data_IF_003744356314
#
_entry.id   IF_003744356314
#
_cell.length_a   1.000
_cell.length_b   1.000
_cell.length_c   1.000
_cell.angle_alpha   90.00
_cell.angle_beta   90.00
_cell.angle_gamma   90.00
#
_symmetry.space_group_name_H-M   'P 1'
#
loop_
_entity.id
_entity.type
_entity.pdbx_description
1 polymer ?
#
# COMPACT_ATOMS: atom_id res chain seq x y z
N UNK A 1 -6.95 26.63 6.17
CA UNK A 1 -6.82 26.91 4.73
C UNK A 1 -5.88 25.52 4.34
N UNK A 2 -6.67 24.63 3.08
CA UNK A 2 -6.01 23.85 2.33
C UNK A 2 -4.11 23.74 1.65
N UNK A 3 -3.80 22.33 1.23
CA UNK A 3 -2.93 22.96 0.66
C UNK A 3 -2.83 23.51 -0.60
N UNK A 4 -3.64 23.57 -1.63
CA UNK A 4 -4.06 24.08 -2.53
C UNK A 4 -3.78 25.71 -2.57
N UNK A 5 -4.40 26.05 -1.28
CA UNK A 5 -4.28 27.99 -1.10
C UNK A 5 -2.91 27.80 -0.90
N UNK A 6 -2.34 27.27 0.00
CA UNK A 6 -0.33 27.12 0.44
C UNK A 6 0.15 27.00 -1.03
N UNK A 7 -0.15 26.19 -1.58
CA UNK A 7 0.85 25.94 -2.94
C UNK A 7 0.37 27.51 -4.08
N UNK A 8 -0.64 27.69 -4.00
CA UNK A 8 -0.92 29.46 -4.75
C UNK A 8 -0.51 30.29 -4.12
N UNK A 9 -0.70 30.59 -2.77
CA UNK A 9 -0.04 31.36 -1.75
C UNK A 9 1.91 31.54 -2.27
N UNK A 10 2.47 30.34 -2.60
CA UNK A 10 3.57 30.30 -2.73
C UNK A 10 3.88 30.51 -3.92
N UNK A 11 3.00 29.93 -5.07
CA UNK A 11 3.00 30.81 -6.71
C UNK A 11 3.38 32.14 -6.76
N UNK A 12 2.13 32.51 -5.91
CA UNK A 12 1.90 34.18 -5.55
C UNK A 12 2.97 35.05 -5.32
N UNK A 13 3.76 34.71 -4.32
CA UNK A 13 5.03 34.93 -3.82
C UNK A 13 6.34 34.61 -4.67
N UNK A 14 6.63 33.47 -5.78
CA UNK A 14 7.43 33.71 -6.46
C UNK A 14 6.80 35.08 -7.77
N UNK A 15 5.74 35.25 -7.99
CA UNK A 15 5.29 36.40 -9.26
C UNK A 15 5.75 37.60 -8.40
N UNK A 16 5.69 37.73 -7.25
CA UNK A 16 6.57 38.95 -6.47
C UNK A 16 8.26 39.42 -6.94
N UNK A 17 8.60 38.28 -6.53
CA UNK A 17 10.27 38.20 -6.85
C UNK A 17 10.26 38.21 -8.73
N UNK A 18 9.79 38.08 -9.16
CA UNK A 18 9.88 38.79 -10.64
C UNK A 18 9.39 39.89 -11.05
N UNK A 19 8.74 39.98 -10.45
CA UNK A 19 8.32 41.56 -10.62
C UNK A 19 9.42 43.00 -10.10
N UNK A 20 9.63 42.11 -8.75
CA UNK A 20 11.27 42.56 -8.15
C UNK A 20 11.94 42.55 -7.01
N UNK A 21 13.21 41.62 -8.24
CA UNK A 21 14.13 40.73 -7.89
C UNK A 21 15.26 40.72 -7.35
N UNK A 22 15.33 42.23 -6.96
CA UNK A 22 16.14 42.31 -5.91
C UNK A 22 15.70 42.89 -4.70
N UNK A 23 14.58 42.73 -4.76
CA UNK A 23 13.47 42.93 -2.97
C UNK A 23 13.94 41.90 -2.28
N UNK A 24 14.58 41.92 -1.25
CA UNK A 24 15.11 40.95 0.12
C UNK A 24 13.40 40.75 0.88
N UNK A 25 12.78 41.42 0.74
CA UNK A 25 11.66 41.15 1.62
C UNK A 25 10.38 40.30 0.67
N UNK A 26 10.68 40.34 -0.57
CA UNK A 26 9.72 39.57 -1.56
C UNK A 26 10.56 38.30 -1.56
N UNK A 27 11.42 37.81 -1.48
CA UNK A 27 12.43 36.83 -1.66
C UNK A 27 12.58 35.97 0.10
N UNK A 28 12.31 36.77 1.04
CA UNK A 28 12.48 36.35 2.15
C UNK A 28 10.80 35.80 2.02
N UNK A 29 9.53 36.28 1.83
CA UNK A 29 8.36 35.89 1.57
C UNK A 29 8.27 34.58 0.78
N UNK A 30 9.07 34.15 0.11
CA UNK A 30 8.81 33.30 -1.04
C UNK A 30 9.71 31.89 -0.19
N UNK A 31 10.26 32.07 0.37
CA UNK A 31 11.04 31.32 1.35
C UNK A 31 10.02 30.85 2.28
N UNK A 32 9.76 31.86 3.57
CA UNK A 32 8.39 31.78 4.02
C UNK A 32 7.27 30.53 3.45
N UNK A 33 6.56 30.95 2.38
CA UNK A 33 5.63 30.29 1.79
C UNK A 33 5.40 28.77 1.50
N UNK A 34 7.12 28.82 0.83
CA UNK A 34 7.86 27.56 0.62
C UNK A 34 7.91 26.71 1.60
N UNK A 35 8.42 26.68 2.82
CA UNK A 35 8.35 26.60 3.91
C UNK A 35 7.11 25.62 4.71
N UNK A 36 5.89 26.78 4.55
CA UNK A 36 4.40 26.15 4.80
C UNK A 36 3.77 25.24 4.14
N UNK A 37 4.28 25.46 2.60
CA UNK A 37 3.67 24.52 1.91
C UNK A 37 4.19 23.36 2.23
N UNK A 38 5.89 23.24 2.43
CA UNK A 38 6.30 22.11 2.61
C UNK A 38 5.86 21.38 3.72
N UNK A 39 5.62 22.19 4.85
CA UNK A 39 4.94 21.97 6.07
C UNK A 39 3.56 21.08 5.92
N UNK A 40 2.43 22.14 4.72
CA UNK A 40 1.13 20.79 4.94
C UNK A 40 1.78 20.22 4.31
N UNK A 41 2.59 19.48 3.20
CA UNK A 41 2.90 18.69 2.23
C UNK A 41 3.37 17.52 3.67
N UNK A 42 4.00 17.86 4.36
CA UNK A 42 4.58 16.80 5.50
C UNK A 42 3.71 16.11 6.88
N UNK A 43 2.21 16.91 6.76
CA UNK A 43 1.18 17.23 7.71
C UNK A 43 0.27 16.47 7.02
N UNK A 44 -0.09 16.35 5.87
CA UNK A 44 -0.55 15.89 5.14
C UNK A 44 -0.27 14.14 4.92
N UNK A 45 1.05 13.78 4.35
CA UNK A 45 1.57 12.71 4.85
C UNK A 45 1.42 11.79 6.12
N UNK A 46 1.80 12.61 7.04
CA UNK A 46 1.68 11.97 8.47
C UNK A 46 0.40 11.32 8.79
N UNK A 47 -0.45 12.39 8.15
CA UNK A 47 -2.23 11.89 8.54
C UNK A 47 -2.42 10.97 7.50
N UNK A 48 -2.02 10.40 6.12
CA UNK A 48 -2.28 9.30 5.22
C UNK A 48 -1.56 7.91 6.84
N UNK A 49 -0.08 8.30 7.06
CA UNK A 49 0.09 7.42 7.76
C UNK A 49 -0.69 7.12 9.41
N UNK A 50 -1.50 7.72 9.61
CA UNK A 50 -2.02 7.70 11.41
C UNK A 50 -3.31 6.90 10.70
N UNK A 51 -3.86 7.47 9.54
CA UNK A 51 -5.20 6.57 9.00
C UNK A 51 -4.78 5.39 8.73
N UNK A 52 -3.49 5.06 7.90
CA UNK A 52 -3.31 3.41 7.60
C UNK A 52 -3.06 3.00 8.72
N UNK A 53 -2.46 3.35 10.23
CA UNK A 53 -1.97 2.62 11.28
C UNK A 53 -3.43 2.51 11.86
N UNK A 54 -4.56 3.47 11.74
CA UNK A 54 -5.40 3.23 12.62
C UNK A 54 -6.80 1.81 12.18
N UNK A 55 -6.43 1.97 10.23
CA UNK A 55 -7.04 1.17 9.38
C UNK A 55 -6.49 -0.15 10.07
N UNK A 56 -4.97 -0.54 10.26
CA UNK A 56 -4.45 -1.57 10.14
C UNK A 56 -5.12 -2.11 11.71
N UNK A 57 -4.99 -1.35 12.65
CA UNK A 57 -5.79 -1.66 14.10
C UNK A 57 -6.97 -2.25 13.95
N UNK A 58 -7.96 -1.54 13.20
CA UNK A 58 -8.92 -1.96 13.45
C UNK A 58 -9.39 -3.52 12.26
N UNK A 59 -8.71 -3.68 11.45
CA UNK A 59 -8.43 -4.90 10.25
C UNK A 59 -8.07 -6.06 11.41
N UNK A 60 -6.92 -5.51 12.40
CA UNK A 60 -6.85 -6.71 13.80
C UNK A 60 -8.10 -7.21 14.68
N UNK A 61 -8.57 -6.11 15.14
CA UNK A 61 -9.70 -5.80 15.91
C UNK A 61 -10.50 -7.04 15.16
N UNK A 62 -11.11 -6.41 14.39
CA UNK A 62 -12.08 -7.49 13.25
C UNK A 62 -11.68 -8.70 12.89
N UNK A 63 -10.62 -9.38 12.70
CA UNK A 63 -10.03 -10.69 12.73
C UNK A 63 -10.22 -11.20 14.14
N UNK A 64 -9.90 -10.84 15.26
CA UNK A 64 -10.23 -11.26 16.33
C UNK A 64 -11.67 -11.16 16.73
N UNK A 65 -12.52 -10.32 15.98
CA UNK A 65 -13.98 -10.95 16.36
C UNK A 65 -14.26 -12.09 15.75
N UNK A 66 -13.92 -12.15 14.56
CA UNK A 66 -14.27 -12.86 13.41
C UNK A 66 -13.66 -14.46 14.14
N UNK A 67 -12.44 -14.69 14.84
CA UNK A 67 -11.97 -15.66 15.65
C UNK A 67 -13.04 -15.93 16.78
N UNK A 68 -13.06 -15.13 17.13
CA UNK A 68 -14.41 -15.42 18.64
C UNK A 68 -15.86 -15.92 18.33
N UNK A 69 -16.10 -15.48 16.83
CA UNK A 69 -17.48 -15.77 16.91
C UNK A 69 -17.39 -17.15 16.08
N UNK A 70 -16.23 -17.56 15.46
CA UNK A 70 -15.88 -18.61 14.63
C UNK A 70 -15.95 -19.72 15.79
N UNK A 71 -15.32 -19.22 16.63
CA UNK A 71 -14.72 -20.54 17.86
C UNK A 71 -16.39 -21.07 18.75
N UNK A 72 -17.25 -19.61 19.12
CA UNK A 72 -18.93 -19.87 19.61
C UNK A 72 -19.59 -20.87 18.22
N UNK A 73 -19.48 -20.13 16.98
CA UNK A 73 -20.57 -21.17 15.95
C UNK A 73 -19.78 -22.82 16.18
N UNK A 74 -18.46 -22.65 15.96
CA UNK A 74 -18.08 -24.49 16.39
C UNK A 74 -18.38 -25.07 17.69
N UNK A 75 -18.67 -24.09 18.67
CA UNK A 75 -19.29 -24.83 20.14
C UNK A 75 -20.53 -25.06 19.96
N UNK A 76 -21.47 -24.32 19.05
CA UNK A 76 -22.91 -24.24 19.12
C UNK A 76 -23.00 -25.50 18.05
N UNK A 77 -22.20 -25.81 17.45
CA UNK A 77 -22.48 -26.81 16.58
C UNK A 77 -21.96 -28.13 16.95
N UNK A 78 -21.21 -28.20 18.00
CA UNK A 78 -20.99 -29.31 18.82
C UNK A 78 -22.29 -29.52 19.44
N UNK A 79 -22.67 -28.86 20.19
CA UNK A 79 -24.17 -28.84 20.87
C UNK A 79 -25.48 -29.31 19.92
N UNK A 80 -25.47 -28.99 18.94
CA UNK A 80 -26.59 -29.48 17.75
C UNK A 80 -26.07 -30.85 17.55
N UNK A 81 -24.86 -31.17 16.87
CA UNK A 81 -24.39 -32.45 17.12
C UNK A 81 -25.08 -33.35 18.02
N UNK A 82 -24.44 -32.98 19.05
CA UNK A 82 -24.99 -33.65 20.20
C UNK A 82 -26.53 -33.98 20.12
N UNK A 83 -27.16 -32.98 20.46
CA UNK A 83 -28.76 -32.52 20.35
C UNK A 83 -29.25 -33.69 19.17
N UNK A 84 -28.84 -33.71 17.98
CA UNK A 84 -29.46 -34.49 16.83
C UNK A 84 -29.07 -35.99 17.11
N UNK A 85 -27.82 -36.02 17.79
CA UNK A 85 -27.70 -38.10 18.07
C UNK A 85 -28.42 -38.30 18.91
N UNK A 86 -29.05 -37.60 19.54
CA UNK A 86 -30.03 -37.83 21.03
C UNK A 86 -31.23 -37.53 19.71
N UNK A 87 -31.95 -37.54 19.11
CA UNK A 87 -32.92 -37.54 18.51
C UNK A 87 -34.00 -36.26 19.00
N UNK A 88 -32.87 -35.08 19.60
CA UNK A 88 -33.94 -33.88 19.83
C UNK A 88 -33.35 -32.66 18.35
N UNK A 89 -34.57 -31.72 18.12
CA UNK A 89 -34.41 -30.31 17.14
C UNK A 89 -33.75 -29.36 18.36
N UNK A 90 -33.12 -28.73 18.50
CA UNK A 90 -32.77 -27.79 19.50
C UNK A 90 -32.93 -26.26 19.08
N UNK A 91 -33.89 -26.19 18.46
CA UNK A 91 -34.56 -24.84 17.56
C UNK A 91 -33.85 -23.72 18.42
N UNK A 92 -33.73 -23.50 19.71
CA UNK A 92 -32.94 -22.26 20.76
C UNK A 92 -31.65 -21.90 19.60
N UNK A 93 -30.51 -23.72 19.69
CA UNK A 93 -29.60 -23.58 19.03
C UNK A 93 -29.15 -23.26 17.43
N UNK A 94 -30.18 -23.27 17.04
CA UNK A 94 -30.31 -23.58 15.89
C UNK A 94 -30.26 -21.59 15.56
N UNK A 95 -31.42 -21.10 16.42
CA UNK A 95 -31.15 -19.81 15.90
C UNK A 95 -30.22 -19.09 16.64
N UNK A 96 -29.57 -19.51 17.61
CA UNK A 96 -28.12 -18.66 17.79
C UNK A 96 -27.12 -19.14 17.05
N UNK A 97 -27.16 -20.52 16.44
CA UNK A 97 -26.27 -20.66 15.00
C UNK A 97 -26.37 -19.15 13.56
N UNK A 98 -27.47 -19.21 13.65
CA UNK A 98 -27.76 -18.03 12.40
C UNK A 98 -27.30 -16.60 13.08
N UNK A 99 -27.77 -16.81 14.24
CA UNK A 99 -27.38 -15.23 14.83
C UNK A 99 -25.80 -15.28 14.47
N UNK A 100 -24.96 -15.82 15.24
CA UNK A 100 -23.29 -16.26 15.07
C UNK A 100 -23.30 -16.13 13.39
N UNK A 101 -23.32 -16.53 12.27
CA UNK A 101 -23.24 -16.26 11.29
C UNK A 101 -23.77 -14.67 10.62
N UNK A 102 -24.63 -14.60 11.00
CA UNK A 102 -25.05 -13.12 10.35
C UNK A 102 -23.92 -11.74 11.48
N UNK A 103 -23.28 -12.05 12.77
CA UNK A 103 -22.57 -11.03 12.77
C UNK A 103 -20.93 -11.44 12.33
N UNK A 104 -20.31 -12.66 12.17
CA UNK A 104 -19.71 -12.85 11.93
C UNK A 104 -19.90 -12.59 9.89
N UNK A 105 -20.84 -12.40 9.23
CA UNK A 105 -20.90 -11.58 7.84
C UNK A 105 -20.98 -10.42 7.64
N UNK A 106 -21.06 -9.49 8.77
CA UNK A 106 -20.53 -8.36 9.15
C UNK A 106 -19.20 -7.89 8.82
N UNK A 107 -18.38 -9.03 9.28
CA UNK A 107 -17.16 -8.89 8.99
C UNK A 107 -16.23 -9.45 8.00
N UNK A 108 -16.91 -10.28 7.18
CA UNK A 108 -16.59 -11.65 6.20
C UNK A 108 -17.60 -12.11 5.46
N UNK A 109 -17.99 -12.03 4.26
CA UNK A 109 -18.64 -12.96 3.76
C UNK A 109 -18.53 -14.38 3.94
N UNK A 110 -19.96 -15.43 4.26
CA UNK A 110 -19.61 -16.54 4.48
C UNK A 110 -20.31 -17.34 3.21
N UNK A 111 -19.95 -18.40 2.91
CA UNK A 111 -21.03 -19.34 2.15
C UNK A 111 -20.98 -20.25 3.12
N UNK A 112 -22.28 -21.45 3.13
CA UNK A 112 -22.90 -22.49 4.24
C UNK A 112 -22.81 -23.27 3.89
N UNK A 113 -22.44 -24.60 4.31
CA UNK A 113 -22.44 -26.50 3.97
C UNK A 113 -23.05 -26.89 4.99
N UNK A 114 -24.05 -26.85 5.01
CA UNK A 114 -24.97 -28.50 6.22
C UNK A 114 -23.71 -29.74 5.76
N UNK A 115 -24.02 -30.26 7.04
CA UNK A 115 -23.92 -31.53 7.18
C UNK A 115 -24.82 -32.53 7.92
N UNK A 116 -24.80 -33.85 7.72
CA UNK A 116 -25.49 -34.69 8.32
C UNK A 116 -26.00 -34.97 8.96
N UNK A 117 -24.67 -34.49 10.51
CA UNK A 117 -25.01 -34.33 11.58
C UNK A 117 -25.26 -33.62 12.09
N UNK A 118 -26.07 -32.21 11.58
CA UNK A 118 -26.60 -30.94 11.94
C UNK A 118 -25.83 -29.93 11.72
N UNK A 119 -24.51 -30.27 11.86
CA UNK A 119 -23.51 -29.43 11.62
C UNK A 119 -23.57 -28.16 10.57
N UNK A 120 -23.24 -27.28 10.15
CA UNK A 120 -22.99 -25.87 8.84
C UNK A 120 -21.39 -25.68 8.99
N UNK A 121 -20.64 -25.98 7.97
CA UNK A 121 -19.46 -25.58 7.71
C UNK A 121 -19.69 -24.13 7.08
N UNK A 122 -18.99 -23.10 7.78
CA UNK A 122 -18.26 -21.81 6.79
C UNK A 122 -17.16 -21.82 6.61
N UNK A 123 -17.44 -21.26 4.85
CA UNK A 123 -16.78 -21.25 4.21
C UNK A 123 -16.00 -19.20 3.60
N UNK A 124 -14.97 -19.20 3.75
CA UNK A 124 -14.40 -17.52 3.18
C UNK A 124 -13.72 -17.60 1.92
N UNK A 125 -13.86 -16.84 0.91
CA UNK A 125 -13.12 -16.36 -0.39
C UNK A 125 -13.83 -18.08 -1.21
N UNK A 126 -14.97 -18.27 -0.94
CA UNK A 126 -15.49 -19.95 -1.59
C UNK A 126 -15.09 -21.47 -1.06
N UNK A 127 -13.82 -21.45 -0.89
CA UNK A 127 -13.08 -22.22 -0.13
C UNK A 127 -12.37 -22.45 1.22
N UNK A 128 -11.94 -21.71 1.82
CA UNK A 128 -11.66 -21.57 3.12
C UNK A 128 -11.98 -21.69 4.21
N UNK A 129 -12.43 -22.88 4.59
CA UNK A 129 -12.66 -23.16 5.60
C UNK A 129 -12.93 -22.27 7.14
N UNK A 130 -13.66 -21.30 7.42
CA UNK A 130 -13.56 -20.61 8.82
C UNK A 130 -14.16 -21.52 9.55
N UNK A 131 -15.28 -22.15 9.58
CA UNK A 131 -15.39 -23.27 10.56
C UNK A 131 -15.88 -24.57 10.28
N UNK A 132 -15.27 -26.23 10.61
CA UNK A 132 -15.37 -27.00 9.78
C UNK A 132 -15.89 -27.93 11.29
N UNK A 133 -17.02 -28.21 11.05
CA UNK A 133 -17.82 -29.40 11.97
C UNK A 133 -17.60 -28.28 13.16
N UNK A 134 -16.73 -28.94 14.02
CA UNK A 134 -16.61 -28.57 15.52
C UNK A 134 -15.19 -27.36 15.68
N UNK A 135 -14.83 -27.26 14.85
CA UNK A 135 -12.97 -26.59 14.94
C UNK A 135 -13.69 -25.71 13.81
N UNK A 136 -13.14 -24.10 15.02
CA UNK A 136 -12.37 -22.90 13.98
C UNK A 136 -11.21 -22.96 13.48
N UNK A 137 -10.80 -22.16 12.37
CA UNK A 137 -9.94 -21.67 11.61
C UNK A 137 -9.36 -20.88 12.05
N UNK A 138 -8.19 -20.17 12.85
CA UNK A 138 -7.46 -18.69 13.15
C UNK A 138 -7.53 -18.06 11.63
N UNK A 139 -7.97 -16.69 12.31
CA UNK A 139 -7.95 -16.08 10.88
C UNK A 139 -6.83 -14.60 11.64
N UNK A 140 -5.96 -13.91 10.78
CA UNK A 140 -5.38 -12.88 11.22
C UNK A 140 -4.54 -11.85 10.12
N UNK A 141 -4.70 -10.86 10.62
CA UNK A 141 -4.09 -9.99 9.45
C UNK A 141 -2.40 -9.68 9.81
N UNK A 142 -1.84 -9.78 7.98
CA UNK A 142 -0.03 -9.61 8.31
C UNK A 142 -0.17 -9.25 6.83
N UNK A 143 0.98 -8.69 7.04
CA UNK A 143 1.73 -8.51 5.77
C UNK A 143 1.42 -9.33 4.30
N UNK A 144 1.30 -9.63 3.17
CA UNK A 144 1.53 -9.93 2.06
C UNK A 144 2.79 -11.12 2.25
N UNK A 145 2.82 -12.09 2.11
CA UNK A 145 3.21 -13.09 2.32
C UNK A 145 4.53 -13.58 0.76
N UNK A 146 3.20 -13.25 -0.33
CA UNK A 146 3.69 -13.34 -1.47
C UNK A 146 4.67 -12.25 -2.70
N UNK A 147 4.77 -10.94 -1.97
CA UNK A 147 5.27 -10.09 -2.27
C UNK A 147 4.50 -8.42 -2.14
N UNK A 148 5.70 -7.64 -1.14
CA UNK A 148 6.56 -8.08 -0.55
C UNK A 148 6.78 -8.92 0.66
N UNK A 149 7.19 -9.74 0.86
CA UNK A 149 6.84 -11.13 1.61
C UNK A 149 6.95 -10.57 3.47
N UNK A 150 6.39 -11.23 4.03
CA UNK A 150 6.54 -10.95 5.48
C UNK A 150 8.00 -10.79 5.63
N UNK A 151 7.93 -9.34 6.55
CA UNK A 151 9.52 -9.05 7.24
C UNK A 151 10.18 -7.76 6.44
N UNK A 152 9.71 -7.55 5.15
CA UNK A 152 8.99 -6.30 5.05
C UNK A 152 8.84 -5.28 5.53
N UNK A 153 9.25 -4.92 6.84
CA UNK A 153 8.38 -3.98 7.12
C UNK A 153 8.30 -2.64 6.43
N UNK A 154 6.29 -2.01 6.10
CA UNK A 154 6.68 -0.70 5.38
C UNK A 154 5.98 -1.33 4.00
N UNK A 155 5.85 -2.45 3.41
CA UNK A 155 5.18 -2.37 2.50
C UNK A 155 3.73 -2.16 2.54
N UNK A 156 3.30 -1.61 3.42
CA UNK A 156 2.14 -0.92 2.92
C UNK A 156 1.05 -1.89 3.17
N UNK A 157 1.13 -2.78 2.58
CA UNK A 157 -0.36 -3.76 1.73
C UNK A 157 -0.49 -5.09 3.27
N UNK A 158 -1.62 -5.01 3.54
CA UNK A 158 -1.89 -6.41 4.04
C UNK A 158 -2.83 -6.97 3.45
N UNK A 159 -2.68 -8.36 4.13
CA UNK A 159 -3.82 -9.64 3.94
C UNK A 159 -4.57 -10.26 4.83
N UNK A 160 -5.42 -11.04 4.89
CA UNK A 160 -6.16 -11.78 5.37
C UNK A 160 -5.31 -12.94 5.38
N UNK A 161 -5.12 -13.90 6.68
CA UNK A 161 -4.27 -14.91 6.99
C UNK A 161 -5.39 -15.92 7.67
N UNK A 162 -5.51 -16.85 6.69
CA UNK A 162 -5.61 -18.33 7.55
C UNK A 162 -4.62 -19.52 7.80
N UNK A 163 -4.44 -19.71 9.24
CA UNK A 163 -3.46 -20.47 9.93
C UNK A 163 -4.58 -21.99 10.34
N UNK A 164 -3.88 -22.91 9.76
CA UNK A 164 -4.23 -24.53 10.64
C UNK A 164 -2.95 -24.92 10.79
N UNK A 165 -3.04 -25.76 12.21
CA UNK A 165 -2.38 -26.81 12.15
C UNK A 165 -1.54 -27.17 11.66
N UNK A 166 -0.41 -27.34 11.27
CA UNK A 166 0.78 -28.32 10.35
C UNK A 166 0.10 -27.97 8.96
N UNK A 167 -0.32 -26.49 8.22
CA UNK A 167 -0.62 -26.84 6.90
C UNK A 167 -0.34 -24.99 6.72
N UNK A 168 0.50 -24.61 5.81
CA UNK A 168 1.42 -23.38 4.96
C UNK A 168 0.30 -22.34 5.25
N UNK A 169 0.51 -21.02 5.60
CA UNK A 169 -0.85 -20.25 5.72
C UNK A 169 -1.35 -19.78 4.43
N UNK A 170 -2.32 -19.37 4.69
CA UNK A 170 -3.19 -19.16 3.28
C UNK A 170 -3.65 -17.47 3.15
N UNK A 171 -2.86 -17.03 2.07
CA UNK A 171 -3.10 -15.52 2.52
C UNK A 171 -4.67 -15.29 1.26
N UNK A 172 -5.61 -14.28 1.71
CA UNK A 172 -6.11 -13.71 1.28
C UNK A 172 -6.42 -12.68 1.05
N UNK A 173 -6.83 -12.08 -0.33
CA UNK A 173 -7.02 -10.58 -0.77
C UNK A 173 -8.12 -10.08 -0.52
N UNK A 174 -8.47 -8.77 -0.77
CA UNK A 174 -9.61 -8.28 -0.53
C UNK A 174 -10.58 -8.94 -1.62
N UNK A 175 -10.07 -9.10 -2.90
CA UNK A 175 -11.04 -9.35 -4.32
C UNK A 175 -11.93 -11.07 -3.71
N UNK A 176 -11.06 -11.89 -2.85
CA UNK A 176 -11.02 -13.40 -2.46
C UNK A 176 -12.26 -13.16 -1.63
N UNK A 177 -12.39 -12.16 -0.27
CA UNK A 177 -13.09 -12.05 0.24
C UNK A 177 -14.91 -11.92 0.43
N UNK A 178 -14.92 -11.08 -0.92
CA UNK A 178 -16.34 -11.22 -1.32
C UNK A 178 -17.25 -10.36 -0.91
N UNK A 179 -16.93 -9.68 0.50
CA UNK A 179 -17.55 -8.69 1.10
C UNK A 179 -17.68 -8.34 2.76
N UNK A 180 -17.95 -7.45 3.35
CA UNK A 180 -17.92 -7.35 4.35
C UNK A 180 -16.67 -6.28 5.28
N UNK A 181 -16.51 -5.73 6.05
CA UNK A 181 -16.00 -4.77 6.76
C UNK A 181 -14.76 -4.84 6.59
N UNK A 182 -14.24 -6.17 6.50
CA UNK A 182 -12.66 -6.60 6.29
C UNK A 182 -12.53 -6.40 5.01
N UNK A 183 -13.19 -7.07 3.98
CA UNK A 183 -12.83 -6.77 2.58
C UNK A 183 -12.62 -5.04 2.16
N UNK A 184 -13.51 -4.18 2.84
CA UNK A 184 -13.48 -2.73 2.44
C UNK A 184 -12.65 -2.19 2.98
N UNK A 185 -12.20 -2.96 4.43
CA UNK A 185 -10.86 -1.91 5.24
C UNK A 185 -9.80 -2.57 4.58
N UNK A 186 -9.57 -3.68 4.04
CA UNK A 186 -7.92 -4.06 3.40
C UNK A 186 -7.86 -3.33 1.69
N UNK A 187 -9.51 -3.35 1.17
CA UNK A 187 -9.38 -2.42 -0.29
C UNK A 187 -8.98 -1.16 0.17
N UNK A 188 -9.27 -0.31 1.10
CA UNK A 188 -9.15 1.29 1.29
C UNK A 188 -7.46 1.00 2.07
N UNK A 189 -7.47 -0.01 2.54
CA UNK A 189 -5.46 0.03 2.96
C UNK A 189 -4.74 0.01 1.77
N UNK A 190 -4.72 -1.18 1.45
CA UNK A 190 -4.24 -1.51 -0.32
C UNK A 190 -4.03 -0.77 -1.32
N UNK A 191 -4.97 0.08 -1.68
CA UNK A 191 -5.75 0.48 -2.84
C UNK A 191 -5.42 2.09 -2.61
N UNK A 192 -6.79 2.47 -1.51
CA UNK A 192 -6.96 3.43 -1.44
C UNK A 192 -6.06 4.96 -1.18
N UNK A 193 -5.45 3.90 0.12
CA UNK A 193 -4.27 4.56 0.83
C UNK A 193 -3.02 5.50 0.32
N UNK A 194 -2.83 4.20 -0.63
CA UNK A 194 -1.85 3.94 -1.45
C UNK A 194 -1.88 4.96 -2.66
N UNK A 195 -2.98 4.90 -3.38
CA UNK A 195 -3.11 5.92 -4.08
C UNK A 195 -3.20 7.27 -3.54
N UNK A 196 -3.67 7.68 -2.72
CA UNK A 196 -3.43 9.15 -2.10
C UNK A 196 -1.85 9.66 -1.79
N UNK A 197 -1.58 8.92 -0.99
CA UNK A 197 -0.24 9.07 -1.23
C UNK A 197 0.68 9.08 -2.07
N UNK A 198 0.71 7.90 -3.33
CA UNK A 198 1.50 8.46 -4.58
C UNK A 198 1.17 9.66 -5.10
N UNK A 199 -0.16 10.23 -5.02
CA UNK A 199 -0.29 11.49 -5.62
C UNK A 199 0.10 12.37 -4.85
N UNK A 200 -0.10 12.23 -2.92
CA UNK A 200 0.59 13.47 -2.32
C UNK A 200 2.62 13.70 -2.87
N UNK A 201 2.91 12.54 -3.06
CA UNK A 201 3.99 12.35 -2.96
C UNK A 201 4.53 13.02 -4.26
N UNK A 202 4.02 12.43 -5.64
CA UNK A 202 3.95 12.56 -7.14
C UNK A 202 4.16 14.55 -6.96
N UNK A 203 3.11 14.92 -5.96
CA UNK A 203 3.22 16.35 -6.23
C UNK A 203 4.12 16.97 -5.86
N UNK A 204 4.56 16.37 -4.59
CA UNK A 204 5.65 17.02 -3.82
C UNK A 204 6.73 17.01 -4.57
N UNK A 205 7.09 15.77 -5.12
CA UNK A 205 8.33 15.78 -6.34
C UNK A 205 8.23 16.92 -7.20
N UNK A 206 7.19 16.75 -8.02
CA UNK A 206 7.27 17.71 -8.96
C UNK A 206 7.50 18.57 -8.58
N UNK A 207 6.48 19.52 -7.42
CA UNK A 207 7.08 20.79 -7.39
C UNK A 207 8.19 20.97 -6.75
N UNK A 208 9.07 19.96 -6.12
CA UNK A 208 10.36 20.39 -5.34
C UNK A 208 11.16 20.27 -6.48
N UNK A 209 11.36 19.36 -7.90
CA UNK A 209 12.60 18.94 -8.40
C UNK A 209 11.77 20.50 -9.89
N UNK A 210 10.61 20.44 -9.90
CA UNK A 210 10.75 21.69 -10.84
C UNK A 210 11.62 23.00 -10.57
N UNK A 211 11.03 23.66 -9.11
CA UNK A 211 11.55 24.44 -8.37
C UNK A 211 13.13 24.40 -8.03
N UNK A 212 13.72 23.06 -7.77
CA UNK A 212 14.95 23.39 -7.78
C UNK A 212 15.79 23.58 -8.89
N UNK A 213 15.13 22.89 -9.77
CA UNK A 213 16.13 22.76 -11.63
C UNK A 213 15.69 24.39 -12.12
N UNK A 214 14.58 24.99 -12.33
CA UNK A 214 14.25 26.60 -12.00
C UNK A 214 15.62 27.38 -11.72
N UNK A 215 15.72 27.33 -10.11
CA UNK A 215 16.70 27.67 -9.23
C UNK A 215 18.17 27.85 -9.79
N UNK A 216 18.73 26.33 -10.60
CA UNK A 216 19.79 26.28 -10.93
C UNK A 216 20.21 26.86 -11.74
N UNK A 217 19.44 27.49 -12.83
CA UNK A 217 19.14 28.01 -13.71
C UNK A 217 19.48 29.84 -13.93
N UNK A 218 19.34 29.75 -12.62
CA UNK A 218 19.32 31.44 -12.26
C UNK A 218 20.69 31.68 -11.52
N UNK A 219 20.73 33.22 -10.67
CA UNK A 219 22.14 33.40 -10.34
C UNK A 219 21.37 34.36 -8.94
N UNK A 220 22.42 33.75 -7.67
CA UNK A 220 21.96 35.03 -6.65
C UNK A 220 22.59 36.39 -6.72
N UNK A 221 22.32 37.10 -5.77
CA UNK A 221 22.64 38.57 -5.96
C UNK A 221 24.18 38.80 -5.86
N UNK A 222 25.16 37.29 -5.67
CA UNK A 222 26.31 37.37 -5.39
C UNK A 222 26.80 37.14 -6.45
N UNK A 223 26.11 36.48 -7.74
CA UNK A 223 26.36 36.50 -8.74
C UNK A 223 26.59 34.87 -9.37
N UNK A 224 26.47 34.28 -8.06
CA UNK A 224 26.79 32.57 -7.71
C UNK A 224 25.53 31.71 -8.78
N UNK A 225 25.54 31.03 -9.13
CA UNK A 225 24.49 29.68 -9.71
C UNK A 225 23.61 29.16 -8.02
N UNK A 226 22.25 29.44 -8.44
CA UNK A 226 21.61 29.07 -7.53
C UNK A 226 21.52 27.56 -6.84
N UNK A 227 21.46 27.31 -5.59
CA UNK A 227 21.09 25.97 -5.28
C UNK A 227 19.89 25.81 -4.63
N UNK A 228 19.40 24.23 -4.78
CA UNK A 228 18.51 23.59 -4.61
C UNK A 228 17.28 24.31 -3.32
N UNK A 229 16.32 24.89 -3.51
CA UNK A 229 15.58 25.28 -2.64
C UNK A 229 14.91 24.23 -1.94
N UNK A 230 14.43 23.06 -1.74
CA UNK A 230 13.90 21.88 -1.19
C UNK A 230 15.44 20.48 -1.53
N UNK A 231 14.87 20.09 -0.16
CA UNK A 231 15.90 19.11 0.38
C UNK A 231 14.81 18.06 -0.23
N UNK A 232 15.38 17.11 -1.69
CA UNK A 232 14.77 16.06 -1.83
C UNK A 232 15.59 14.74 -1.67
N UNK A 233 14.94 13.68 -1.25
CA UNK A 233 15.76 12.34 -1.27
C UNK A 233 16.50 12.15 -2.51
N UNK A 234 17.38 11.59 -2.95
CA UNK A 234 18.02 11.62 -4.20
C UNK A 234 18.26 10.05 -4.55
N UNK A 235 17.48 9.06 -3.96
CA UNK A 235 17.26 7.91 -3.98
C UNK A 235 16.22 7.26 -3.11
N UNK A 236 15.96 6.33 -3.53
CA UNK A 236 14.82 5.70 -2.71
C UNK A 236 14.99 3.96 -2.81
N UNK A 237 15.47 3.47 -2.03
CA UNK A 237 15.90 2.19 -1.85
C UNK A 237 14.60 1.31 -2.49
N UNK A 238 14.76 -0.31 -2.78
CA UNK A 238 14.03 -1.27 -3.74
C UNK A 238 13.51 -1.85 -2.30
N UNK A 239 12.46 -2.55 -2.11
CA UNK A 239 11.97 -3.49 -1.22
C UNK A 239 12.15 -5.23 -1.74
N UNK A 240 13.11 -5.92 -1.33
CA UNK A 240 13.16 -7.18 -1.75
C UNK A 240 13.50 -8.32 -0.97
N UNK A 241 13.24 -9.66 -1.06
CA UNK A 241 13.55 -10.56 -0.13
C UNK A 241 14.71 -11.50 -0.69
N UNK A 242 14.82 -11.15 -2.53
CA UNK A 242 16.27 -11.98 -2.51
C UNK A 242 17.30 -11.50 -2.18
N UNK A 243 18.29 -11.35 -3.59
CA UNK A 243 19.66 -10.84 -3.29
C UNK A 243 19.86 -9.28 -4.52
N UNK A 244 18.34 -9.29 -5.30
CA UNK A 244 18.82 -7.79 -5.96
C UNK A 244 19.10 -6.55 -4.82
N UNK A 245 20.33 -5.75 -5.40
CA UNK A 245 20.30 -4.57 -4.78
C UNK A 245 19.67 -3.75 -5.46
N UNK A 246 18.66 -2.59 -5.37
CA UNK A 246 18.48 -1.68 -6.39
C UNK A 246 17.99 -0.48 -5.61
N UNK A 247 18.07 0.60 -6.42
CA UNK A 247 17.56 1.90 -5.92
C UNK A 247 16.49 2.30 -7.04
N UNK A 248 15.60 3.57 -7.31
CA UNK A 248 15.63 4.48 -8.06
C UNK A 248 15.79 6.01 -7.46
N UNK A 249 16.69 6.72 -8.60
CA UNK A 249 16.74 7.74 -8.65
C UNK A 249 15.57 8.62 -9.86
N UNK A 250 15.41 9.99 -9.05
CA UNK A 250 14.70 11.33 -9.94
C UNK A 250 15.77 11.93 -10.70
N UNK A 251 15.44 12.08 -11.90
CA UNK A 251 16.47 12.94 -12.81
C UNK A 251 15.99 14.08 -13.37
N UNK A 252 16.72 14.95 -12.43
CA UNK A 252 16.97 16.35 -12.57
C UNK A 252 17.57 17.22 -13.99
N UNK A 253 16.93 17.30 -14.83
CA UNK A 253 17.78 17.60 -15.95
C UNK A 253 17.27 18.36 -17.07
N UNK A 254 17.46 19.29 -17.80
CA UNK A 254 16.97 19.57 -19.16
C UNK A 254 15.66 19.15 -20.02
N UNK A 255 15.97 17.81 -19.94
CA UNK A 255 15.19 16.85 -20.65
C UNK A 255 13.85 15.96 -20.05
N UNK A 256 13.59 16.25 -18.85
CA UNK A 256 12.88 15.84 -18.25
C UNK A 256 11.87 16.64 -17.12
N UNK A 257 10.19 16.09 -18.01
CA UNK A 257 9.22 17.09 -17.66
C UNK A 257 8.53 16.25 -16.27
N UNK A 258 8.46 17.22 -14.99
CA UNK A 258 7.78 16.78 -13.89
C UNK A 258 6.21 16.06 -13.90
N UNK A 259 5.45 16.40 -15.18
CA UNK A 259 4.16 16.07 -15.52
C UNK A 259 4.41 14.67 -16.57
N UNK A 260 5.67 14.08 -16.08
CA UNK A 260 5.75 12.34 -16.73
C UNK A 260 5.73 11.26 -15.51
N UNK A 261 5.87 12.17 -14.06
CA UNK A 261 5.41 11.02 -13.10
C UNK A 261 4.48 10.70 -12.48
N UNK A 262 4.29 9.29 -12.81
CA UNK A 262 3.02 8.54 -12.37
C UNK A 262 2.91 8.16 -10.90
N UNK A 263 1.45 8.73 -10.69
CA UNK A 263 1.72 7.98 -9.16
C UNK A 263 1.18 6.61 -9.02
N UNK A 264 2.25 5.93 -8.99
CA UNK A 264 2.11 4.49 -8.59
C UNK A 264 3.32 4.00 -8.04
N UNK A 265 3.27 3.09 -7.57
CA UNK A 265 4.88 1.92 -7.05
C UNK A 265 4.85 0.92 -8.21
N UNK A 266 5.93 0.62 -8.44
CA UNK A 266 6.64 0.17 -9.53
C UNK A 266 7.45 -1.21 -8.61
N UNK A 267 6.74 -2.27 -9.68
CA UNK A 267 7.78 -3.75 -9.51
C UNK A 267 8.62 -4.28 -10.46
N UNK A 268 9.84 -4.35 -9.86
CA UNK A 268 10.99 -5.03 -11.07
C UNK A 268 10.84 -6.37 -10.62
N UNK A 269 10.49 -7.34 -12.31
CA UNK A 269 10.01 -8.68 -11.99
C UNK A 269 11.17 -8.91 -12.56
N UNK A 270 12.55 -10.13 -12.48
CA UNK A 270 13.31 -10.30 -13.04
C UNK A 270 12.75 -11.91 -14.06
N UNK A 271 13.27 -12.00 -14.70
CA UNK A 271 12.79 -13.39 -15.58
C UNK A 271 13.45 -14.43 -15.22
N UNK A 272 13.19 -15.94 -15.43
CA UNK A 272 13.67 -17.04 -14.94
C UNK A 272 15.19 -17.06 -15.20
N UNK A 273 16.26 -16.20 -15.61
CA UNK A 273 17.44 -15.98 -15.46
C UNK A 273 17.86 -15.18 -14.70
N UNK A 274 16.98 -14.30 -14.05
CA UNK A 274 17.72 -13.31 -13.11
C UNK A 274 18.47 -12.12 -13.79
N UNK A 275 18.72 -11.70 -14.87
CA UNK A 275 19.37 -11.32 -15.86
C UNK A 275 18.80 -9.78 -16.44
N UNK A 276 17.26 -10.23 -16.59
CA UNK A 276 16.56 -9.55 -17.94
C UNK A 276 15.09 -9.27 -16.81
N UNK A 277 14.48 -8.99 -17.03
CA UNK A 277 12.70 -8.61 -16.85
C UNK A 277 11.99 -7.60 -17.51
N UNK A 278 10.95 -7.31 -16.38
CA UNK A 278 10.08 -6.11 -16.82
C UNK A 278 9.94 -5.23 -15.39
N UNK A 279 9.54 -4.01 -15.59
CA UNK A 279 9.05 -2.78 -15.01
C UNK A 279 7.54 -3.32 -14.84
N UNK A 280 7.01 -3.15 -14.28
CA UNK A 280 5.28 -3.08 -13.80
C UNK A 280 5.10 -1.97 -13.45
N UNK A 281 4.41 -0.78 -13.10
CA UNK A 281 3.38 -0.08 -13.05
C UNK A 281 2.28 -0.32 -11.82
N UNK A 282 1.92 -0.23 -10.88
CA UNK A 282 1.40 -1.44 -10.34
C UNK A 282 0.19 -0.39 -10.29
N UNK A 283 -0.35 0.66 -10.35
CA UNK A 283 -1.32 1.39 -10.33
C UNK A 283 -2.37 1.10 -11.55
N UNK A 284 -1.68 0.88 -12.83
CA UNK A 284 -2.33 0.27 -14.12
C UNK A 284 -1.85 -0.97 -14.84
N UNK A 285 -0.74 -1.91 -14.41
CA UNK A 285 -0.53 -2.74 -15.13
C UNK A 285 0.46 -2.57 -15.99
N UNK A 286 1.08 -1.42 -16.26
CA UNK A 286 1.79 -0.59 -17.59
C UNK A 286 2.71 -1.66 -17.20
N UNK A 287 3.47 -2.41 -17.90
CA UNK A 287 5.34 -3.08 -18.48
C UNK A 287 6.08 -2.50 -19.07
N UNK A 288 7.21 -2.08 -18.75
CA UNK A 288 8.52 -2.05 -19.22
C UNK A 288 9.50 -3.14 -19.07
N UNK A 289 9.64 -3.73 -21.05
CA UNK A 289 10.69 -4.70 -20.65
C UNK A 289 12.05 -4.07 -20.25
N UNK A 290 12.84 -4.96 -19.79
CA UNK A 290 14.53 -4.94 -20.34
C UNK A 290 15.29 -6.08 -19.86
N UNK A 291 16.32 -5.94 -21.01
CA UNK A 291 17.20 -7.28 -21.26
C UNK A 291 18.53 -7.44 -20.17
N UNK A 292 19.09 -6.61 -19.20
CA UNK A 292 19.58 -6.55 -18.42
C UNK A 292 19.52 -5.15 -17.29
N UNK A 293 20.12 -5.11 -16.21
CA UNK A 293 20.43 -3.53 -15.25
C UNK A 293 20.98 -2.71 -15.71
N UNK A 294 22.05 -2.90 -17.00
CA UNK A 294 22.34 -1.84 -17.45
C UNK A 294 21.90 -0.95 -18.54
N UNK A 295 20.73 -1.94 -19.21
CA UNK A 295 19.76 -1.08 -19.98
C UNK A 295 18.56 -0.38 -19.71
N UNK A 296 18.55 -1.31 -17.86
CA UNK A 296 17.26 -0.73 -17.39
C UNK A 296 17.52 0.98 -16.35
N UNK A 297 19.10 0.54 -16.06
CA UNK A 297 19.75 2.10 -15.57
C UNK A 297 20.01 3.61 -16.73
N UNK A 298 19.85 2.66 -17.60
CA UNK A 298 19.41 4.18 -18.70
C UNK A 298 18.25 4.19 -19.47
N UNK A 299 17.75 3.47 -18.92
CA UNK A 299 16.12 3.50 -19.32
C UNK A 299 15.15 4.70 -18.46
N UNK A 300 14.45 5.36 -18.85
CA UNK A 300 13.18 6.57 -18.58
C UNK A 300 12.41 5.47 -18.24
N UNK A 301 11.35 6.02 -16.96
CA UNK A 301 10.45 4.97 -16.94
C UNK A 301 9.30 6.13 -16.19
N UNK A 302 8.65 6.88 -16.86
CA UNK A 302 7.49 7.79 -16.44
C UNK A 302 8.45 9.15 -14.96
N UNK A 303 9.72 9.41 -15.80
CA UNK A 303 10.35 10.02 -15.11
C UNK A 303 11.83 9.63 -13.89
N UNK A 304 11.56 8.03 -13.78
CA UNK A 304 12.16 7.53 -12.64
C UNK A 304 13.36 6.51 -13.45
N UNK A 305 14.85 6.68 -13.11
CA UNK A 305 15.89 5.61 -13.01
C UNK A 305 15.76 4.75 -12.31
N UNK A 306 15.96 3.29 -12.22
CA UNK A 306 16.25 2.44 -11.86
C UNK A 306 17.24 1.85 -11.56
N UNK A 307 18.32 1.96 -10.82
CA UNK A 307 19.56 1.44 -10.16
C UNK A 307 19.75 0.13 -9.68
N UNK A 308 20.20 -0.69 -10.23
CA UNK A 308 20.53 -1.89 -9.41
C UNK A 308 22.50 -2.02 -9.31
N UNK A 309 23.06 -2.46 -8.13
CA UNK A 309 23.92 -3.01 -8.23
C UNK A 309 24.31 -4.15 -8.16
N UNK A 310 23.63 -4.82 -7.54
CA UNK A 310 23.79 -6.44 -7.92
C UNK A 310 22.18 -7.11 -8.43
N UNK A 311 22.12 -7.88 -9.36
CA UNK A 311 21.15 -8.58 -10.42
C UNK A 311 20.17 -9.51 -9.03
N UNK A 312 18.80 -9.80 -9.87
CA UNK A 312 18.19 -10.67 -9.17
C UNK A 312 18.61 -12.21 -9.32
N UNK A 313 17.82 -12.83 -8.81
CA UNK A 313 17.71 -14.61 -8.41
C UNK A 313 16.78 -14.74 -9.75
N UNK A 314 16.49 -16.06 -10.18
CA UNK A 314 15.13 -16.53 -11.11
C UNK A 314 13.98 -15.95 -10.71
N UNK A 315 13.19 -15.10 -11.47
CA UNK A 315 11.78 -14.30 -10.70
C UNK A 315 11.62 -13.68 -9.60
N UNK A 316 12.84 -13.07 -9.08
CA UNK A 316 12.84 -12.44 -7.75
C UNK A 316 12.19 -11.03 -8.08
N UNK A 317 11.11 -10.38 -7.32
CA UNK A 317 10.60 -9.09 -7.47
C UNK A 317 11.41 -8.15 -6.54
N UNK A 318 11.50 -7.10 -6.52
CA UNK A 318 11.84 -5.73 -6.27
C UNK A 318 10.74 -4.55 -5.96
N UNK A 319 10.32 -4.17 -5.11
CA UNK A 319 9.06 -3.05 -5.08
C UNK A 319 10.25 -1.85 -4.49
N UNK A 320 9.00 -0.53 -5.34
CA UNK A 320 9.98 0.25 -5.18
C UNK A 320 8.43 1.64 -4.91
N UNK A 321 8.80 1.96 -3.63
CA UNK A 321 7.82 2.97 -3.87
C UNK A 321 8.27 4.17 -3.25
N UNK A 322 8.34 5.10 -4.79
CA UNK A 322 8.85 6.47 -5.14
C UNK A 322 8.15 7.90 -4.53
N UNK A 323 6.81 7.31 -3.63
CA UNK A 323 6.34 8.48 -2.92
C UNK A 323 6.23 8.21 -1.32
#
# INVERSE_FOLDING_TARGET
QGLGAAINDMMNAFSDVVAAPTDLSARTLVLTRMDETASRMRTSADRINEIQYTVTEELKNSANTVNSLAKQMAAINEQIARATGNGQTPNDLLDQREQVIREINQYVQTTQIPADDGTIGLFVGGSQPLVLGTTATEVAVGDSGTFPSSGQVNSGQVKLLFTRPGSPKIELDENMLGGGSISGLLRFNNTDLAEGRNLLGRMALAISTTLNYQQTLGLTLDGVAGKPLFATTPSVPGLTLGTAVGSISFTNSASFSPTEFAASDYEVRFDATGVGGQVVRLSDGKTTPFTNIATLATTQIDGLTFNFTATGTANERVLFKPF
#
